data_IF_628886422705
#
_entry.id   IF_628886422705
#
_cell.length_a   1.000
_cell.length_b   1.000
_cell.length_c   1.000
_cell.angle_alpha   90.00
_cell.angle_beta   90.00
_cell.angle_gamma   90.00
#
_symmetry.space_group_name_H-M   'P 1'
#
loop_
_entity.id
_entity.type
_entity.pdbx_description
1 polymer ?
#
# COMPACT_ATOMS: atom_id res chain seq x y z
N UNK A 1 -26.61 0.04 9.79
CA UNK A 1 -25.42 0.77 9.28
C UNK A 1 -24.02 0.81 9.88
N UNK A 2 -23.21 -0.04 9.11
CA UNK A 2 -21.84 -0.27 9.86
C UNK A 2 -21.35 1.23 9.82
N UNK A 3 -20.35 1.68 10.61
CA UNK A 3 -19.65 2.81 10.41
C UNK A 3 -18.87 2.43 9.77
N UNK A 4 -18.30 3.01 8.70
CA UNK A 4 -17.19 3.19 7.73
C UNK A 4 -16.16 3.85 8.24
N UNK A 5 -15.21 3.22 9.43
CA UNK A 5 -14.36 4.21 9.25
C UNK A 5 -13.11 4.39 8.45
N UNK A 6 -13.93 5.27 7.58
CA UNK A 6 -13.07 5.44 6.10
C UNK A 6 -11.54 6.46 6.64
N UNK A 7 -10.14 6.32 6.27
CA UNK A 7 -8.88 6.55 6.49
C UNK A 7 -8.80 6.73 5.16
N UNK A 8 -7.50 8.10 5.04
CA UNK A 8 -7.20 8.17 3.57
C UNK A 8 -5.25 7.80 4.12
N UNK A 9 -5.14 6.80 3.51
CA UNK A 9 -3.07 6.68 3.42
C UNK A 9 -2.22 7.20 2.86
N UNK A 10 -1.32 7.96 2.83
CA UNK A 10 -0.46 8.51 1.98
C UNK A 10 0.68 6.94 1.45
N UNK A 11 0.63 6.61 0.39
CA UNK A 11 1.50 5.55 -0.24
C UNK A 11 2.78 6.87 -0.71
N UNK A 12 3.69 6.31 -0.27
CA UNK A 12 5.11 6.93 -0.91
C UNK A 12 6.15 5.89 -1.43
N UNK A 13 6.18 6.27 -3.18
CA UNK A 13 6.73 5.01 -3.58
C UNK A 13 8.33 5.14 -3.82
N UNK A 14 8.98 4.35 -3.71
CA UNK A 14 10.93 4.54 -3.84
C UNK A 14 10.89 5.96 -4.64
N UNK A 15 10.45 5.82 -6.15
CA UNK A 15 10.22 7.01 -7.18
C UNK A 15 9.83 8.20 -6.82
N UNK A 16 9.71 8.75 -5.65
CA UNK A 16 9.61 10.03 -5.21
C UNK A 16 7.92 10.15 -5.21
N UNK A 17 7.08 9.97 -6.16
CA UNK A 17 5.46 9.66 -6.15
C UNK A 17 4.90 9.34 -5.16
N UNK A 18 3.75 9.94 -5.22
CA UNK A 18 3.08 10.07 -3.43
C UNK A 18 1.77 9.52 -3.94
N UNK A 19 0.73 8.73 -3.81
CA UNK A 19 -0.68 8.63 -4.24
C UNK A 19 -1.00 8.44 -2.72
N UNK A 20 -2.50 8.90 -2.70
CA UNK A 20 -3.73 8.76 -1.64
C UNK A 20 -4.54 7.48 -1.83
N UNK A 21 -4.92 6.72 -0.85
CA UNK A 21 -5.99 5.55 -1.10
C UNK A 21 -6.87 5.87 0.10
N UNK A 22 -7.91 5.34 -0.52
CA UNK A 22 -8.87 5.42 0.86
C UNK A 22 -9.11 4.39 0.67
N UNK A 23 -9.16 3.44 2.43
CA UNK A 23 -9.45 2.10 2.59
C UNK A 23 -9.82 2.60 4.22
N UNK A 24 -10.22 1.32 4.56
CA UNK A 24 -11.11 1.68 6.06
C UNK A 24 -10.01 0.69 7.20
N UNK A 25 -10.49 0.85 8.51
CA UNK A 25 -8.99 0.75 9.45
C UNK A 25 -9.35 -1.15 9.61
N UNK A 26 -10.71 -1.99 9.38
CA UNK A 26 -10.52 -3.48 9.45
C UNK A 26 -10.20 -3.98 7.52
N UNK A 27 -9.56 -3.08 6.91
CA UNK A 27 -9.41 -3.53 6.06
C UNK A 27 -7.97 -4.26 6.11
N UNK A 28 -7.67 -5.83 5.94
CA UNK A 28 -6.38 -5.98 5.49
C UNK A 28 -5.24 -5.27 4.97
N UNK A 29 -4.13 -5.60 5.40
CA UNK A 29 -2.72 -5.13 4.08
C UNK A 29 -2.84 -5.76 2.67
N UNK A 30 -3.51 -6.88 2.85
CA UNK A 30 -3.25 -7.49 1.37
C UNK A 30 -4.28 -6.74 0.46
N UNK A 31 -5.37 -6.33 1.37
CA UNK A 31 -6.65 -5.36 0.20
C UNK A 31 -6.28 -4.06 -0.02
N UNK A 32 -5.08 -3.57 0.88
CA UNK A 32 -4.30 -2.50 0.28
C UNK A 32 -3.62 -2.78 -1.03
N UNK A 33 -2.73 -3.79 -0.88
CA UNK A 33 -1.84 -4.39 -1.88
C UNK A 33 -2.52 -4.52 -3.31
N UNK A 34 -3.55 -5.03 -3.25
CA UNK A 34 -4.56 -4.99 -4.20
C UNK A 34 -5.11 -3.62 -4.91
N UNK A 35 -5.76 -2.70 -4.06
CA UNK A 35 -5.82 -1.66 -4.51
C UNK A 35 -5.04 -0.77 -5.37
N UNK A 36 -3.62 -0.70 -4.51
CA UNK A 36 -2.59 -0.56 -5.67
C UNK A 36 -2.06 -1.31 -6.55
N UNK A 37 -2.18 -2.34 -6.86
CA UNK A 37 -2.63 -2.99 -8.11
C UNK A 37 -3.01 -2.88 -9.28
N UNK A 38 -4.67 -2.43 -8.37
CA UNK A 38 -5.09 -2.02 -9.47
C UNK A 38 -4.88 -0.41 -10.12
N UNK A 39 -4.49 0.02 -8.90
CA UNK A 39 -4.57 1.79 -9.43
C UNK A 39 -2.53 1.81 -10.47
N UNK A 40 -1.79 1.35 -9.76
CA UNK A 40 -0.41 1.60 -10.25
C UNK A 40 -0.07 0.32 -11.35
N UNK A 41 -0.50 -0.64 -11.60
CA UNK A 41 -0.30 -1.88 -12.18
C UNK A 41 0.95 -2.60 -11.90
N UNK A 42 1.24 -2.58 -10.16
CA UNK A 42 2.42 -3.55 -9.34
C UNK A 42 1.90 -4.95 -9.16
N UNK A 43 2.62 -5.60 -9.54
CA UNK A 43 2.09 -7.10 -8.70
C UNK A 43 2.18 -7.23 -7.38
N UNK A 44 1.20 -7.78 -6.73
CA UNK A 44 0.96 -7.94 -5.01
C UNK A 44 2.30 -8.59 -4.64
N UNK A 45 2.64 -10.06 -5.33
CA UNK A 45 3.79 -10.56 -4.67
C UNK A 45 5.20 -9.28 -4.94
N UNK A 46 5.28 -8.43 -5.76
CA UNK A 46 6.00 -7.75 -5.53
C UNK A 46 6.27 -6.43 -4.81
N UNK A 47 5.56 -6.10 -4.21
CA UNK A 47 4.98 -5.29 -3.18
C UNK A 47 5.30 -5.39 -1.65
N UNK A 48 6.25 -4.54 -1.40
CA UNK A 48 6.37 -4.53 0.13
C UNK A 48 6.41 -3.73 0.99
N UNK A 49 5.11 -3.17 1.70
CA UNK A 49 4.55 -2.37 2.56
C UNK A 49 5.30 -2.13 3.54
N UNK A 50 5.76 -0.82 4.17
CA UNK A 50 6.75 -0.56 5.24
C UNK A 50 6.04 0.63 6.30
N UNK A 51 5.71 0.41 7.26
CA UNK A 51 5.40 1.61 8.06
C UNK A 51 6.29 1.70 9.44
N UNK A 52 6.26 2.71 10.01
CA UNK A 52 7.34 3.55 10.72
C UNK A 52 8.23 2.50 10.80
N UNK A 53 9.26 2.20 9.69
CA UNK A 53 10.32 1.22 10.09
C UNK A 53 10.32 -0.40 9.94
N UNK A 54 8.54 -0.56 9.88
CA UNK A 54 8.25 -2.21 10.51
C UNK A 54 7.66 -2.32 8.89
N UNK A 55 8.05 -3.81 8.43
CA UNK A 55 7.04 -4.45 7.36
C UNK A 55 5.72 -4.99 7.50
N UNK A 56 4.93 -4.26 7.03
CA UNK A 56 3.70 -4.80 6.99
C UNK A 56 3.18 -6.24 6.66
N UNK A 57 2.63 -6.96 7.28
CA UNK A 57 2.06 -8.50 6.86
C UNK A 57 0.89 -8.46 6.26
N UNK A 58 0.66 -9.43 4.98
CA UNK A 58 -0.65 -9.13 4.36
C UNK A 58 -1.68 -9.91 5.32
N UNK A 59 -1.24 -10.79 6.24
CA UNK A 59 -2.95 -11.50 7.02
C UNK A 59 -2.80 -10.37 7.84
N UNK A 60 -2.47 -9.08 8.38
CA UNK A 60 -3.03 -8.02 9.44
C UNK A 60 -3.58 -6.96 9.06
N UNK A 61 -4.58 -6.53 9.89
CA UNK A 61 -5.30 -5.61 9.57
C UNK A 61 -4.49 -3.85 9.51
N UNK A 62 -5.16 -2.87 8.91
CA UNK A 62 -4.34 -1.37 8.80
C UNK A 62 -4.32 -0.97 10.08
N UNK A 63 -5.99 -1.49 10.89
CA UNK A 63 -5.86 -1.03 12.89
C UNK A 63 -5.03 -1.90 13.94
N UNK A 64 -4.93 -2.90 12.97
CA UNK A 64 -3.32 -3.55 13.74
C UNK A 64 -2.04 -2.87 14.02
N UNK A 65 -1.84 -2.38 12.58
CA UNK A 65 -0.27 -0.84 12.61
C UNK A 65 -0.81 0.29 13.44
N UNK A 66 -1.67 0.87 13.91
CA UNK A 66 -2.37 1.76 14.35
C UNK A 66 -2.54 3.12 12.91
N UNK A 67 -2.83 2.46 11.94
CA UNK A 67 -2.62 3.08 10.68
C UNK A 67 -3.76 4.44 10.99
N UNK A 68 -3.43 5.79 10.78
CA UNK A 68 -4.51 6.62 11.20
C UNK A 68 -4.53 7.78 9.66
N UNK A 69 -5.39 8.85 10.00
CA UNK A 69 -5.51 9.33 8.40
C UNK A 69 -4.21 10.25 8.18
N UNK A 70 -3.91 10.02 6.62
CA UNK A 70 -2.77 10.67 6.28
C UNK A 70 -1.53 9.39 7.03
N UNK A 71 -1.53 8.63 7.66
CA UNK A 71 -0.45 7.96 7.37
C UNK A 71 0.68 7.27 6.23
N UNK A 72 1.61 8.06 6.56
CA UNK A 72 2.59 7.43 5.18
C UNK A 72 3.19 6.19 5.34
N UNK A 73 2.43 5.16 4.53
CA UNK A 73 3.16 3.66 3.81
C UNK A 73 4.59 3.82 2.79
N UNK A 74 5.06 3.46 3.10
CA UNK A 74 6.38 3.21 2.01
C UNK A 74 6.27 1.84 1.33
N UNK A 75 5.79 2.49 -0.11
CA UNK A 75 6.19 1.24 -1.11
C UNK A 75 7.44 0.70 -1.62
N UNK A 76 8.24 -0.47 -1.13
CA UNK A 76 9.27 -0.84 -1.74
C UNK A 76 9.03 -1.80 -2.66
N UNK A 77 9.57 -1.68 -4.06
CA UNK A 77 9.84 -3.41 -5.02
C UNK A 77 10.95 -3.87 -4.49
N UNK A 78 10.17 -5.19 -4.55
CA UNK A 78 10.86 -6.51 -4.14
C UNK A 78 11.89 -7.08 -5.75
N UNK A 79 12.79 -6.63 -6.67
CA UNK A 79 13.31 -6.94 -7.56
C UNK A 79 13.55 -8.08 -7.46
N UNK A 80 12.80 -9.05 -8.20
CA UNK A 80 13.42 -10.36 -9.29
C UNK A 80 13.49 -10.00 -10.30
N UNK A 81 14.59 -10.34 -11.06
CA UNK A 81 15.26 -10.12 -12.12
C UNK A 81 14.15 -10.25 -13.52
N UNK A 82 13.73 -9.20 -14.16
CA UNK A 82 13.31 -9.52 -15.53
C UNK A 82 11.96 -8.73 -15.48
N UNK A 83 11.67 -7.61 -16.29
CA UNK A 83 10.77 -6.74 -16.99
C UNK A 83 10.07 -6.07 -16.05
N UNK A 84 10.42 -4.74 -15.79
CA UNK A 84 9.70 -3.73 -15.48
C UNK A 84 8.45 -3.69 -16.97
N UNK A 85 7.57 -3.93 -17.07
CA UNK A 85 6.63 -3.86 -18.08
C UNK A 85 6.21 -1.93 -18.20
N UNK A 86 7.03 -1.09 -18.23
CA UNK A 86 6.08 0.03 -19.28
C UNK A 86 4.58 0.45 -18.56
N UNK A 87 4.50 0.95 -17.00
CA UNK A 87 3.07 1.74 -16.91
C UNK A 87 3.80 3.02 -16.42
N UNK A 88 4.80 3.11 -15.89
CA UNK A 88 5.47 3.88 -15.17
C UNK A 88 6.31 5.64 -15.40
N UNK A 89 5.40 5.92 -16.39
CA UNK A 89 5.65 7.47 -17.38
C UNK A 89 7.14 7.99 -16.65
N UNK A 90 7.85 8.22 -17.18
CA UNK A 90 8.87 8.87 -16.89
C UNK A 90 8.55 10.34 -17.14
#
# INVERSE_FOLDING_TARGET
MINKFCCEVILKILDGRSTTFEVERNDSVHRLMHKINERLHIPVETQRLVFAGKPLDENKTLAYYNLTDLSIVFLVLRLRGGSFNETLVI
#
